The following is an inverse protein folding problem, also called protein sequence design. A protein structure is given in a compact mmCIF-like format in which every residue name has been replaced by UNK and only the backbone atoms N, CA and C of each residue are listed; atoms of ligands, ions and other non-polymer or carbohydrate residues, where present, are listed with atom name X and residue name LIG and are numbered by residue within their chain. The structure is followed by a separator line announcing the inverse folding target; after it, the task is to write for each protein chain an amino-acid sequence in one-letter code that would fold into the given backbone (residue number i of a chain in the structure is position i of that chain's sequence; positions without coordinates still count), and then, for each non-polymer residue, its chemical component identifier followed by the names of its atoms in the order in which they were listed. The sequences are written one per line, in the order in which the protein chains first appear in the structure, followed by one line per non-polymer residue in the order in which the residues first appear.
data_IF_643914198437
#
_entry.id   IF_643914198437
#
_cell.length_a   1.000
_cell.length_b   1.000
_cell.length_c   1.000
_cell.angle_alpha   90.00
_cell.angle_beta   90.00
_cell.angle_gamma   90.00
#
_symmetry.space_group_name_H-M   'P 1'
#
loop_
_entity.id
_entity.type
_entity.pdbx_description
1 polymer ?
#
# COMPACT_ATOMS: atom_id res chain seq x y z
N UNK A 1 -7.15 -2.51 12.19
CA UNK A 1 -8.01 -1.32 12.93
C UNK A 1 -7.23 -0.66 12.39
N UNK A 2 -7.88 0.36 11.54
CA UNK A 2 -6.97 1.76 10.24
C UNK A 2 -7.77 2.52 10.29
N UNK A 3 -9.06 2.61 10.72
CA UNK A 3 -9.74 4.01 10.81
C UNK A 3 -9.03 5.34 11.20
N UNK A 4 -8.95 5.07 12.39
CA UNK A 4 -8.50 6.62 12.75
C UNK A 4 -7.54 7.61 12.32
N UNK A 5 -6.58 6.82 11.76
CA UNK A 5 -5.43 7.78 11.10
C UNK A 5 -5.85 8.70 9.74
N UNK A 6 -6.70 7.27 9.08
CA UNK A 6 -7.37 8.15 8.11
C UNK A 6 -8.20 9.03 8.43
N UNK A 7 -9.52 9.13 9.28
CA UNK A 7 -10.30 9.93 9.75
C UNK A 7 -8.96 11.18 10.39
N UNK A 8 -8.39 11.38 11.11
CA UNK A 8 -7.43 12.16 11.26
C UNK A 8 -6.67 13.19 10.95
N UNK A 9 -6.04 12.68 9.57
CA UNK A 9 -4.69 13.12 8.79
C UNK A 9 -5.47 13.54 7.42
N UNK A 10 -6.71 12.65 6.75
CA UNK A 10 -6.31 12.71 5.33
C UNK A 10 -6.21 11.43 4.65
N UNK A 11 -6.47 11.13 3.49
CA UNK A 11 -6.03 10.02 2.57
C UNK A 11 -4.19 10.47 2.30
N UNK A 12 -4.20 11.09 2.41
CA UNK A 12 -2.91 11.67 1.15
C UNK A 12 -1.81 11.42 2.67
N UNK A 13 -2.13 12.36 3.79
CA UNK A 13 -0.68 12.00 4.55
C UNK A 13 -1.63 11.06 5.81
N UNK A 14 -2.27 10.10 5.38
CA UNK A 14 -2.55 9.14 6.21
C UNK A 14 -1.30 7.57 4.87
N UNK A 15 -0.86 8.04 3.44
CA UNK A 15 -0.70 6.94 2.77
C UNK A 15 1.02 7.65 3.35
N UNK A 16 1.23 8.72 3.11
CA UNK A 16 2.90 9.26 3.69
C UNK A 16 2.87 8.72 4.68
N UNK A 17 2.36 9.01 6.09
CA UNK A 17 2.31 8.34 7.32
C UNK A 17 2.78 6.98 7.09
N UNK A 18 2.02 5.89 6.82
CA UNK A 18 2.00 4.86 6.71
C UNK A 18 3.42 3.94 5.76
N UNK A 19 3.55 4.74 4.99
CA UNK A 19 5.28 4.66 4.33
C UNK A 19 6.23 4.72 4.77
N UNK A 20 6.50 6.02 5.59
CA UNK A 20 7.52 6.68 7.11
C UNK A 20 7.44 5.27 8.15
N UNK A 21 6.68 4.87 8.39
CA UNK A 21 6.40 4.38 9.27
C UNK A 21 6.93 2.66 9.06
N UNK A 22 7.18 2.63 7.70
CA UNK A 22 7.12 1.31 7.14
C UNK A 22 8.74 1.19 7.02
N UNK A 23 9.29 2.40 6.96
CA UNK A 23 10.87 2.53 6.75
C UNK A 23 11.33 2.36 8.37
N UNK A 24 10.85 3.07 9.07
CA UNK A 24 11.59 3.11 10.54
C UNK A 24 10.85 1.48 11.13
N UNK A 25 10.07 0.70 10.78
CA UNK A 25 9.92 -0.26 11.28
C UNK A 25 10.73 -1.89 10.42
N UNK A 26 11.38 -1.26 9.69
CA UNK A 26 11.64 -2.69 9.43
C UNK A 26 12.67 -2.36 8.21
N UNK A 27 13.81 -1.36 8.57
CA UNK A 27 15.00 -0.86 8.15
C UNK A 27 14.95 -0.63 6.46
N UNK A 28 13.73 -0.47 5.79
CA UNK A 28 13.87 -0.53 4.51
C UNK A 28 14.15 0.65 3.89
N UNK A 29 14.90 1.24 2.60
CA UNK A 29 14.62 2.47 2.30
C UNK A 29 13.45 2.37 1.21
N UNK A 30 12.65 3.48 1.47
CA UNK A 30 11.44 3.88 1.52
C UNK A 30 11.59 5.20 0.53
N UNK A 31 11.06 5.28 -0.69
CA UNK A 31 10.99 5.93 -1.43
C UNK A 31 9.88 6.31 -1.75
N UNK A 32 8.61 7.33 -1.78
CA UNK A 32 7.28 8.06 -1.92
C UNK A 32 7.34 9.34 -2.62
N UNK A 33 6.44 9.59 -3.47
CA UNK A 33 5.99 10.91 -4.28
C UNK A 33 4.73 10.59 -4.81
N UNK A 34 3.28 11.13 -3.58
CA UNK A 34 2.24 10.87 -3.33
C UNK A 34 1.34 12.66 -3.78
N UNK A 35 0.81 12.49 -4.81
CA UNK A 35 -0.14 14.11 -5.30
C UNK A 35 -1.28 13.49 -4.31
N UNK A 36 -1.52 14.91 -3.94
CA UNK A 36 -2.94 15.21 -2.91
C UNK A 36 -3.93 14.80 -3.68
N UNK A 37 -4.71 13.56 -2.79
CA UNK A 37 -6.04 12.52 -3.23
C UNK A 37 -6.65 13.11 -2.77
N UNK A 38 -6.72 13.92 -1.61
CA UNK A 38 -8.01 14.46 -0.26
C UNK A 38 -9.29 14.61 -1.00
N UNK A 39 -10.48 14.40 -0.52
CA UNK A 39 -11.92 14.92 -1.32
C UNK A 39 -11.65 13.99 -2.55
N UNK A 40 -10.79 13.02 -3.44
CA UNK A 40 -10.96 12.85 -4.54
C UNK A 40 -12.11 11.62 -4.56
N UNK A 41 -12.11 10.33 -3.65
CA UNK A 41 -12.64 9.63 -3.27
C UNK A 41 -13.94 9.78 -1.78
N UNK A 42 -15.02 8.48 -2.28
CA UNK A 42 -16.45 7.95 -0.88
C UNK A 42 -14.87 7.95 0.21
N UNK A 43 -15.69 7.78 1.39
CA UNK A 43 -14.89 7.16 2.69
C UNK A 43 -14.39 6.05 2.81
N UNK A 44 -15.80 5.41 2.07
CA UNK A 44 -15.15 3.70 1.82
C UNK A 44 -13.91 3.25 0.90
N UNK A 45 -13.79 4.14 -0.27
CA UNK A 45 -12.52 3.95 -1.22
C UNK A 45 -11.67 4.67 -0.74
N UNK A 46 -11.66 5.31 0.26
CA UNK A 46 -10.17 6.04 0.82
C UNK A 46 -9.85 4.97 1.86
N UNK A 47 -10.60 3.82 2.59
CA UNK A 47 -10.14 3.04 3.80
C UNK A 47 -10.36 1.85 2.77
N UNK A 48 -10.61 1.41 1.51
CA UNK A 48 -10.12 0.82 1.08
C UNK A 48 -8.53 1.07 0.38
N UNK A 49 -7.86 2.16 -0.25
CA UNK A 49 -6.65 2.08 -0.36
C UNK A 49 -5.77 2.16 0.25
N UNK A 50 -6.10 2.89 1.52
CA UNK A 50 -5.37 2.34 2.43
C UNK A 50 -4.97 0.79 3.07
N UNK A 51 -6.56 0.38 3.34
CA UNK A 51 -5.84 -1.24 3.63
C UNK A 51 -5.15 -1.56 2.55
N UNK A 52 -5.11 -1.59 0.89
CA UNK A 52 -4.41 -2.12 -0.07
C UNK A 52 -3.11 -1.95 0.36
N UNK A 53 -2.69 -0.76 0.54
CA UNK A 53 -1.12 0.19 0.89
C UNK A 53 -0.61 -0.41 1.43
N UNK A 54 -1.50 -0.37 3.20
CA UNK A 54 -1.19 -1.48 4.12
C UNK A 54 -0.96 -2.49 4.07
N UNK A 55 -1.70 -3.80 3.35
CA UNK A 55 -1.32 -5.11 2.75
C UNK A 55 0.09 -5.51 2.28
N UNK A 56 -0.13 -4.47 1.15
CA UNK A 56 0.95 -4.42 0.09
C UNK A 56 2.52 -4.40 0.99
N UNK A 57 2.61 -3.21 1.94
CA UNK A 57 3.86 -2.74 2.37
C UNK A 57 3.71 -4.32 3.28
N UNK A 58 3.10 -4.39 4.43
CA UNK A 58 2.91 -5.81 5.12
C UNK A 58 3.41 -7.03 4.28
N UNK A 59 2.81 -7.68 2.81
CA UNK A 59 3.23 -8.27 2.30
C UNK A 59 5.06 -8.48 1.43
N UNK A 60 5.37 -6.75 1.41
CA UNK A 60 6.57 -6.66 0.92
C UNK A 60 8.12 -6.78 2.33
N UNK A 61 7.63 -6.35 3.53
CA UNK A 61 8.32 -6.48 4.30
C UNK A 61 8.51 -8.10 5.24
N UNK A 62 7.59 -8.79 4.96
CA UNK A 62 7.49 -10.05 5.55
C UNK A 62 7.86 -11.33 4.31
N UNK A 63 7.71 -10.90 2.79
CA UNK A 63 7.93 -11.66 2.28
C UNK A 63 8.77 -11.66 0.91
N UNK A 64 9.23 -10.44 0.93
CA UNK A 64 10.07 -9.96 -0.75
C UNK A 64 11.11 -10.22 -0.32
N UNK A 65 11.79 -10.05 1.13
CA UNK A 65 13.45 -10.02 1.42
C UNK A 65 14.01 -8.45 0.42
N UNK A 66 13.04 -7.90 -0.03
CA UNK A 66 13.57 -6.46 -0.06
C UNK A 66 14.55 -5.31 0.46
N UNK A 67 15.21 -4.42 -0.37
CA UNK A 67 15.69 -3.77 0.64
C UNK A 67 15.32 -1.84 0.06
N UNK A 68 14.57 -2.13 -0.90
CA UNK A 68 13.83 -1.09 -1.87
C UNK A 68 12.78 -0.66 -2.04
N UNK A 69 11.62 0.10 -1.64
CA UNK A 69 10.70 0.44 -2.08
C UNK A 69 10.21 1.84 -2.57
N UNK A 70 9.50 1.78 -3.48
CA UNK A 70 9.05 3.03 -4.19
C UNK A 70 7.48 2.59 -4.04
N UNK A 71 7.13 3.83 -3.18
CA UNK A 71 5.38 3.96 -3.11
C UNK A 71 4.85 5.48 -4.06
N UNK A 72 4.55 5.15 -5.41
CA UNK A 72 3.51 6.42 -5.98
C UNK A 72 2.34 6.23 -5.77
N UNK A 73 1.70 7.79 -5.42
CA UNK A 73 -0.14 7.93 -5.88
C UNK A 73 0.27 8.53 -7.14
N UNK A 74 -0.77 8.90 -7.98
CA UNK A 74 -0.58 10.04 -9.03
C UNK A 74 -2.04 9.89 -9.57
N UNK A 75 -2.31 11.45 -9.74
CA UNK A 75 -3.52 12.08 -10.21
C UNK A 75 -3.44 12.64 -11.44
N UNK A 76 -3.97 11.55 -12.21
CA UNK A 76 -3.95 11.95 -13.86
C UNK A 76 -5.30 12.18 -14.52
N UNK A 77 -5.96 12.91 -15.15
CA UNK A 77 -7.10 13.06 -16.20
C UNK A 77 -8.47 12.67 -15.52
N UNK A 78 -8.42 12.76 -13.73
CA UNK A 78 -9.79 12.06 -13.14
C UNK A 78 -9.55 10.72 -12.63
N UNK A 79 -8.51 10.30 -12.87
CA UNK A 79 -7.89 9.27 -12.36
C UNK A 79 -6.78 8.83 -11.41
N UNK A 80 -6.62 7.65 -10.68
CA UNK A 80 -5.56 8.13 -9.58
C UNK A 80 -4.72 6.56 -9.80
N UNK A 81 -3.59 6.32 -10.32
CA UNK A 81 -2.75 5.16 -9.90
C UNK A 81 -2.13 5.26 -8.79
N UNK A 82 -2.17 3.97 -8.27
CA UNK A 82 -1.69 4.00 -6.90
C UNK A 82 -0.12 2.43 -7.23
N UNK A 83 0.88 3.07 -6.91
CA UNK A 83 2.04 1.94 -7.72
C UNK A 83 3.02 1.60 -6.18
N UNK A 84 2.82 0.69 -6.37
CA UNK A 84 4.04 0.11 -4.98
C UNK A 84 4.72 -1.03 -5.58
N UNK A 85 6.19 -0.43 -5.89
CA UNK A 85 7.05 -1.34 -6.01
C UNK A 85 8.23 -1.99 -5.06
N UNK A 86 8.85 -3.06 -5.12
CA UNK A 86 9.86 -3.58 -4.39
C UNK A 86 10.92 -4.23 -5.01
N UNK A 87 12.69 -4.18 -4.70
CA UNK A 87 13.29 -4.90 -5.48
C UNK A 87 13.52 -6.55 -4.94
N UNK A 88 12.68 -6.85 -4.27
CA UNK A 88 12.99 -8.22 -3.42
C UNK A 88 12.43 -9.52 -4.49
N UNK A 89 12.36 -10.63 -4.08
CA UNK A 89 12.53 -11.87 -4.64
C UNK A 89 11.06 -12.04 -5.67
N UNK A 90 10.19 -11.39 -5.20
CA UNK A 90 9.22 -11.68 -5.89
C UNK A 90 8.37 -13.37 -5.48
N UNK A 91 7.23 -13.31 -6.00
CA UNK A 91 6.53 -14.61 -5.94
C UNK A 91 5.58 -15.16 -7.13
N UNK A 92 5.37 -16.72 -7.15
CA UNK A 92 4.41 -17.19 -8.19
C UNK A 92 3.22 -17.04 -7.93
N UNK A 93 2.94 -16.03 -8.89
CA UNK A 93 1.58 -15.08 -9.07
C UNK A 93 0.30 -16.34 -9.30
N UNK A 94 0.93 -17.79 -9.82
CA UNK A 94 -0.08 -18.84 -10.22
C UNK A 94 -0.58 -19.82 -9.07
N UNK A 95 0.52 -20.20 -8.67
CA UNK A 95 0.46 -20.76 -6.87
C UNK A 95 -0.64 -19.51 -5.74
N UNK A 96 -0.37 -18.52 -6.13
CA UNK A 96 -1.26 -17.39 -4.68
C UNK A 96 -2.71 -17.86 -5.48
N UNK A 97 -3.02 -17.32 -6.91
CA UNK A 97 -4.20 -17.66 -6.72
C UNK A 97 -5.06 -18.54 -6.72
N UNK A 98 -4.37 -19.77 -7.01
CA UNK A 98 -4.96 -20.69 -6.66
C UNK A 98 -5.12 -21.48 -5.17
N UNK A 99 -4.49 -20.82 -4.33
CA UNK A 99 -4.98 -20.58 -2.96
C UNK A 99 -6.14 -20.06 -2.33
N UNK A 100 -6.10 -18.81 -3.26
CA UNK A 100 -7.24 -17.49 -3.42
C UNK A 100 -8.41 -18.40 -3.47
N UNK A 101 -8.35 -19.05 -4.21
CA UNK A 101 -9.98 -19.67 -4.68
C UNK A 101 -10.51 -20.61 -3.63
N UNK A 102 -9.67 -20.71 -2.31
CA UNK A 102 -9.65 -21.88 -1.45
C UNK A 102 -10.27 -21.09 -0.31
N UNK A 103 -9.63 -19.83 0.30
CA UNK A 103 -9.33 -18.75 1.46
C UNK A 103 -10.19 -17.49 0.69
N UNK A 104 -10.84 -16.99 1.55
CA UNK A 104 -11.09 -15.40 1.61
C UNK A 104 -10.98 -14.58 2.26
N UNK A 105 -9.22 -14.55 1.87
CA UNK A 105 -8.26 -13.28 1.70
C UNK A 105 -7.61 -13.14 0.75
N UNK A 106 -7.15 -11.50 0.77
CA UNK A 106 -6.26 -10.89 -0.16
C UNK A 106 -5.28 -11.24 0.06
N UNK A 107 -4.23 -11.80 1.34
CA UNK A 107 -3.12 -11.73 1.22
C UNK A 107 -2.18 -13.20 1.17
N UNK A 108 -0.71 -12.71 0.69
CA UNK A 108 0.21 -13.93 0.37
C UNK A 108 0.61 -15.29 1.26
#
# INVERSE_FOLDING_TARGET
MSPSILEDLGLTSALQWLTENFDKQYSLVTSFDIDNIDDLFPKEAQTNLYRISQEALTNIAKHAEAKHVSFAVKENEGSVTLSIEDDGKGFDVNRVRSIHSLEKGLGL
#
